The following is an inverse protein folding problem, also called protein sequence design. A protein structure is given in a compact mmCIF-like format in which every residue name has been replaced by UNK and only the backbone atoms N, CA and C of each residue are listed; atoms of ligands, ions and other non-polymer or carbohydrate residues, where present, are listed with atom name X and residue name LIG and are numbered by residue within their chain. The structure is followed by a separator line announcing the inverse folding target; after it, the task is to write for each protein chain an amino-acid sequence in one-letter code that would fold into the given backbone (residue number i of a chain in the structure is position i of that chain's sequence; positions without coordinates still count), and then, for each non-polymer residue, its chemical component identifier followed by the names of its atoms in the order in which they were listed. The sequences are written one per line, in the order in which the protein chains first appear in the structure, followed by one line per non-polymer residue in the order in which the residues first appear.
data_IF_174913527691
#
_entry.id   IF_174913527691
#
_cell.length_a   1.000
_cell.length_b   1.000
_cell.length_c   1.000
_cell.angle_alpha   90.00
_cell.angle_beta   90.00
_cell.angle_gamma   90.00
#
_symmetry.space_group_name_H-M   'P 1'
#
loop_
_entity.id
_entity.type
_entity.pdbx_description
1 polymer ?
#
# COMPACT_ATOMS: atom_id res chain seq x y z
N UNK A 1 34.64 -40.17 -9.39
CA UNK A 1 34.57 -38.82 -10.12
C UNK A 1 33.64 -38.07 -10.17
N UNK A 2 33.68 -37.26 -8.97
CA UNK A 2 32.43 -36.88 -8.57
C UNK A 2 32.44 -35.01 -8.96
N UNK A 3 31.72 -34.73 -10.13
CA UNK A 3 32.11 -33.16 -10.61
C UNK A 3 30.95 -32.64 -9.86
N UNK A 4 31.32 -31.71 -8.93
CA UNK A 4 30.29 -30.71 -8.44
C UNK A 4 30.75 -29.71 -8.92
N UNK A 5 29.24 -29.14 -9.38
CA UNK A 5 28.89 -28.34 -10.03
C UNK A 5 28.54 -27.17 -9.01
N UNK A 6 29.68 -26.19 -9.45
CA UNK A 6 29.55 -24.70 -8.27
C UNK A 6 28.42 -23.81 -8.69
N UNK A 7 27.13 -23.59 -8.04
CA UNK A 7 26.61 -23.08 -8.01
C UNK A 7 26.96 -21.81 -7.98
N UNK A 8 26.76 -20.91 -9.17
CA UNK A 8 27.74 -19.18 -9.00
C UNK A 8 26.57 -18.80 -7.92
N UNK A 9 27.11 -18.15 -6.92
CA UNK A 9 25.85 -17.09 -6.09
C UNK A 9 26.20 -16.57 -7.11
N UNK A 10 25.18 -15.66 -7.66
CA UNK A 10 24.94 -13.95 -8.21
C UNK A 10 24.92 -13.21 -6.82
N UNK A 11 26.12 -12.62 -6.81
CA UNK A 11 26.64 -11.45 -6.10
C UNK A 11 25.42 -10.42 -5.90
N UNK A 12 24.49 -10.33 -5.30
CA UNK A 12 23.40 -9.20 -5.12
C UNK A 12 24.16 -8.30 -4.26
N UNK A 13 24.11 -7.10 -5.87
CA UNK A 13 24.78 -5.75 -5.50
C UNK A 13 24.54 -4.98 -4.33
N UNK A 14 25.73 -5.50 -3.94
CA UNK A 14 25.82 -4.66 -2.18
C UNK A 14 25.69 -2.68 -2.86
N UNK A 15 24.76 -2.66 -1.59
CA UNK A 15 24.57 -0.95 -1.76
C UNK A 15 25.32 -0.35 -1.96
N UNK A 16 25.63 0.89 -2.83
CA UNK A 16 26.55 1.86 -3.02
C UNK A 16 26.57 2.51 -1.89
N UNK A 17 27.48 2.29 -0.92
CA UNK A 17 27.59 3.08 0.50
C UNK A 17 28.07 4.67 0.38
N UNK A 18 28.61 4.77 -0.94
CA UNK A 18 28.50 6.09 -1.26
C UNK A 18 27.60 7.25 -1.58
N UNK A 19 26.24 6.78 -1.78
CA UNK A 19 24.92 7.43 -1.56
C UNK A 19 24.38 7.82 -0.28
N UNK A 20 24.74 9.30 0.20
CA UNK A 20 24.01 9.96 1.17
C UNK A 20 22.53 10.07 1.07
N UNK A 21 21.70 9.39 2.12
CA UNK A 21 20.27 9.65 1.32
C UNK A 21 19.51 10.55 2.85
N UNK A 22 18.78 11.70 1.93
CA UNK A 22 18.50 12.26 3.12
C UNK A 22 17.53 12.08 4.09
N UNK A 23 16.49 10.47 3.46
CA UNK A 23 15.79 10.19 4.53
C UNK A 23 15.13 8.54 3.95
N UNK A 24 15.61 7.86 5.51
CA UNK A 24 15.40 6.45 5.00
C UNK A 24 14.07 6.07 5.78
N UNK A 25 13.65 5.14 4.79
CA UNK A 25 11.82 5.25 5.62
C UNK A 25 11.94 3.31 5.46
N UNK A 26 11.37 2.98 6.87
CA UNK A 26 11.57 1.56 6.89
C UNK A 26 10.10 1.37 6.52
N UNK A 27 9.78 0.29 6.25
CA UNK A 27 9.04 -0.33 5.47
C UNK A 27 8.17 -0.34 4.40
N UNK A 28 8.15 -0.74 3.25
CA UNK A 28 7.35 -0.58 1.85
C UNK A 28 5.98 -0.72 1.51
N UNK A 29 5.17 -1.06 2.85
CA UNK A 29 3.67 -0.42 2.79
C UNK A 29 3.12 1.08 2.59
N UNK A 30 1.75 1.38 2.46
CA UNK A 30 1.15 2.16 1.80
C UNK A 30 1.92 3.56 2.84
N UNK A 31 2.27 3.75 4.01
CA UNK A 31 2.82 4.91 4.56
C UNK A 31 4.02 5.14 4.12
N UNK A 32 4.89 3.80 4.24
CA UNK A 32 6.45 4.64 3.41
C UNK A 32 6.67 4.80 2.01
N UNK A 33 5.74 4.25 1.08
CA UNK A 33 5.35 4.59 -0.59
C UNK A 33 5.05 5.92 -0.32
N UNK A 34 4.16 6.80 0.53
CA UNK A 34 3.69 7.55 0.73
C UNK A 34 4.06 8.74 1.16
N UNK A 35 5.02 8.18 1.79
CA UNK A 35 6.03 9.31 2.14
C UNK A 35 6.96 9.49 1.59
N UNK A 36 7.80 8.60 1.07
CA UNK A 36 8.80 8.51 -0.20
C UNK A 36 8.26 9.73 -1.05
N UNK A 37 7.15 9.35 -1.52
CA UNK A 37 6.33 9.73 -2.80
C UNK A 37 6.27 11.98 -2.70
N UNK A 38 5.53 12.24 -1.80
CA UNK A 38 5.92 13.39 -0.94
C UNK A 38 7.28 13.93 -0.23
N UNK A 39 8.26 13.13 -0.28
CA UNK A 39 9.33 13.40 0.42
C UNK A 39 10.51 14.04 -1.52
N UNK A 40 10.53 12.83 -2.30
CA UNK A 40 11.05 12.75 -3.29
C UNK A 40 10.43 13.59 -4.09
N UNK A 41 9.02 13.69 -3.97
CA UNK A 41 8.25 14.94 -4.94
C UNK A 41 8.78 16.63 -4.43
N UNK A 42 9.70 16.70 -3.33
CA UNK A 42 9.87 18.07 -3.03
C UNK A 42 11.44 18.04 -3.02
N UNK A 43 12.55 16.91 -4.26
CA UNK A 43 13.57 16.97 -3.94
C UNK A 43 14.64 15.77 -3.55
N UNK A 44 13.99 15.18 -1.91
CA UNK A 44 14.93 14.53 -0.98
C UNK A 44 15.17 13.25 -1.86
N UNK A 45 16.76 13.10 -1.35
CA UNK A 45 16.85 11.52 -2.32
C UNK A 45 16.38 10.63 -0.48
N UNK A 46 15.33 9.52 -0.96
CA UNK A 46 14.84 8.53 0.11
C UNK A 46 15.79 7.26 -0.65
N UNK A 47 15.82 6.67 0.77
CA UNK A 47 15.97 5.20 0.54
C UNK A 47 14.34 4.27 1.86
N UNK A 48 13.79 3.46 0.60
CA UNK A 48 12.97 2.21 1.37
C UNK A 48 13.47 1.27 1.93
N UNK A 49 13.12 0.54 3.16
CA UNK A 49 13.94 -0.48 3.27
C UNK A 49 12.88 -1.35 3.44
N UNK A 50 12.84 -2.44 3.11
CA UNK A 50 11.77 -3.57 4.12
C UNK A 50 12.26 -5.02 3.84
N UNK A 51 11.30 -6.12 4.98
CA UNK A 51 12.08 -6.97 4.77
C UNK A 51 11.74 -8.41 3.95
N UNK A 52 10.74 -7.52 3.21
CA UNK A 52 10.03 -8.45 2.43
C UNK A 52 10.32 -8.79 0.67
N UNK A 53 9.54 -8.97 -0.18
CA UNK A 53 10.05 -8.73 -1.40
C UNK A 53 9.54 -8.03 -2.36
N UNK A 54 9.95 -7.43 -3.39
CA UNK A 54 9.41 -6.99 -4.68
C UNK A 54 7.67 -7.36 -4.91
N UNK A 55 6.93 -6.73 -5.40
CA UNK A 55 5.44 -6.93 -5.33
C UNK A 55 5.52 -7.79 -6.64
N UNK A 56 6.06 -8.45 -7.61
CA UNK A 56 6.14 -9.65 -8.58
C UNK A 56 6.81 -10.81 -7.70
N UNK A 57 7.35 -10.57 -6.64
CA UNK A 57 8.12 -11.77 -6.50
C UNK A 57 7.28 -12.40 -5.22
N UNK A 58 6.18 -11.55 -4.57
CA UNK A 58 5.49 -12.15 -3.11
C UNK A 58 4.05 -13.34 -3.55
N UNK A 59 4.55 -14.28 -3.26
CA UNK A 59 3.75 -15.41 -3.69
C UNK A 59 3.83 -15.93 -2.03
N UNK A 60 2.26 -16.52 -2.05
CA UNK A 60 1.80 -17.54 -0.84
C UNK A 60 2.01 -18.75 -1.59
N UNK A 61 2.74 -20.01 -0.10
CA UNK A 61 2.88 -21.17 -0.32
C UNK A 61 1.35 -21.88 -0.46
N UNK A 62 0.48 -20.52 0.24
CA UNK A 62 -0.74 -21.41 0.76
C UNK A 62 -1.64 -21.89 -0.39
N UNK A 63 -1.15 -20.49 -1.63
CA UNK A 63 -2.57 -20.72 -2.99
C UNK A 63 -2.07 -22.47 -3.50
N UNK A 64 -0.99 -23.24 -3.45
CA UNK A 64 -0.62 -24.77 -3.72
C UNK A 64 -0.89 -25.15 -2.97
N UNK A 65 -0.67 -25.17 -1.43
CA UNK A 65 -0.28 -26.04 -0.36
C UNK A 65 -1.88 -26.43 -0.08
N UNK A 66 -2.75 -25.13 0.02
CA UNK A 66 -4.18 -25.26 0.67
C UNK A 66 -3.79 -25.04 2.36
N UNK A 67 -2.64 -24.51 3.10
CA UNK A 67 -2.47 -24.27 4.30
C UNK A 67 -1.26 -23.42 4.48
N UNK A 68 -1.37 -22.40 5.31
CA UNK A 68 -0.07 -21.83 5.90
C UNK A 68 1.10 -22.50 6.37
N UNK A 69 1.87 -21.90 5.30
CA UNK A 69 3.58 -22.59 6.05
C UNK A 69 4.68 -22.20 6.74
N UNK A 70 3.76 -20.68 7.14
CA UNK A 70 4.54 -19.70 8.15
C UNK A 70 5.82 -19.55 7.96
N UNK A 71 5.75 -18.76 6.72
CA UNK A 71 7.14 -18.60 6.04
C UNK A 71 7.65 -17.29 6.91
N UNK A 72 8.60 -16.94 7.19
CA UNK A 72 9.74 -15.77 7.60
C UNK A 72 10.64 -15.33 6.87
N UNK A 73 10.36 -14.05 6.10
CA UNK A 73 9.41 -13.37 5.92
C UNK A 73 8.21 -13.42 5.11
N UNK A 74 7.07 -13.17 5.84
CA UNK A 74 5.44 -13.72 5.31
C UNK A 74 5.45 -12.85 3.87
N UNK A 75 5.62 -13.49 2.59
CA UNK A 75 4.81 -12.39 1.38
C UNK A 75 3.57 -12.20 1.41
N UNK A 76 2.61 -12.33 2.06
CA UNK A 76 1.48 -11.25 2.27
C UNK A 76 1.58 -10.15 3.27
N UNK A 77 2.15 -10.29 4.07
CA UNK A 77 2.44 -9.10 5.46
C UNK A 77 3.55 -7.77 5.06
N UNK A 78 4.17 -8.82 4.51
CA UNK A 78 6.11 -7.94 4.29
C UNK A 78 6.24 -7.82 2.80
N UNK A 79 6.98 -6.77 2.19
CA UNK A 79 7.51 -5.78 0.96
C UNK A 79 6.93 -5.48 0.81
N UNK A 80 6.52 -5.14 -0.74
CA UNK A 80 6.51 -4.02 -1.52
C UNK A 80 5.02 -3.72 -2.00
N UNK A 81 3.94 -2.81 -0.77
CA UNK A 81 2.76 -2.38 -0.83
C UNK A 81 2.22 -2.99 0.37
N UNK A 82 3.12 -3.80 0.99
CA UNK A 82 2.51 -3.97 2.56
C UNK A 82 1.24 -5.19 2.42
N UNK A 83 0.91 -5.33 3.38
CA UNK A 83 -0.30 -6.26 4.07
C UNK A 83 -1.81 -5.66 3.07
N UNK A 84 -1.84 -5.14 2.80
CA UNK A 84 -3.02 -3.81 2.08
C UNK A 84 -3.23 -4.29 0.75
N UNK A 85 -1.88 -5.12 0.14
CA UNK A 85 -1.91 -5.26 -1.41
C UNK A 85 -2.69 -6.84 -1.42
N UNK A 86 -2.75 -7.74 -0.58
CA UNK A 86 -3.94 -8.66 -0.47
C UNK A 86 -5.07 -9.18 -0.26
N UNK A 87 -5.59 -7.59 0.58
CA UNK A 87 -6.59 -7.66 0.99
C UNK A 87 -8.20 -7.60 0.09
N UNK A 88 -9.09 -7.16 0.19
CA UNK A 88 -9.93 -6.49 -0.52
C UNK A 88 -10.27 -5.53 -1.53
N UNK A 89 -9.07 -5.06 -1.33
CA UNK A 89 -8.20 -3.75 -2.16
C UNK A 89 -9.11 -2.44 -2.46
N UNK A 90 -9.77 -2.20 -0.94
CA UNK A 90 -11.12 -1.49 -0.81
C UNK A 90 -10.20 -0.18 -0.46
N UNK A 91 -10.31 0.84 -0.85
CA UNK A 91 -10.12 2.32 0.06
C UNK A 91 -11.52 2.97 0.32
N UNK A 92 -11.56 3.81 1.58
CA UNK A 92 -12.32 4.05 2.33
C UNK A 92 -12.18 5.42 1.90
N UNK A 93 -12.66 6.60 1.26
CA UNK A 93 -12.75 7.91 0.99
C UNK A 93 -13.04 8.98 1.89
N UNK A 94 -13.12 8.17 3.36
CA UNK A 94 -13.33 9.47 4.53
C UNK A 94 -12.25 9.19 5.53
N UNK A 95 -12.24 10.55 6.06
CA UNK A 95 -11.03 10.60 7.01
C UNK A 95 -11.15 10.11 8.33
N UNK A 96 -12.50 9.78 8.74
CA UNK A 96 -12.80 9.53 10.19
C UNK A 96 -13.07 7.78 10.16
N UNK A 97 -13.01 7.02 8.82
CA UNK A 97 -12.85 5.27 8.70
C UNK A 97 -11.22 4.63 9.00
N UNK A 98 -11.04 4.21 10.32
CA UNK A 98 -9.79 3.54 10.23
C UNK A 98 -9.22 3.94 11.36
N UNK A 99 -9.64 5.74 11.89
CA UNK A 99 -8.94 5.93 12.86
C UNK A 99 -9.58 7.44 12.75
N UNK A 100 -8.75 8.76 13.40
CA UNK A 100 -9.59 10.30 12.98
C UNK A 100 -8.70 11.13 12.59
N UNK A 101 -8.44 11.38 11.59
CA UNK A 101 -7.26 11.97 9.79
C UNK A 101 -7.22 13.54 11.02
N UNK A 102 -8.71 13.60 10.94
CA UNK A 102 -9.26 15.19 11.49
C UNK A 102 -8.38 15.71 13.18
N UNK A 103 -8.51 14.71 14.04
CA UNK A 103 -7.91 14.85 15.21
C UNK A 103 -6.11 15.10 15.32
N UNK A 104 -5.74 13.85 14.11
CA UNK A 104 -4.56 14.20 13.47
C UNK A 104 -3.58 14.89 13.07
N UNK A 105 -4.34 15.34 12.53
CA UNK A 105 -3.82 17.00 11.95
C UNK A 105 -4.39 18.36 12.59
N UNK A 106 -5.24 18.50 13.29
CA UNK A 106 -5.79 19.30 13.79
C UNK A 106 -6.99 20.52 12.71
N UNK A 107 -7.13 19.40 11.57
CA UNK A 107 -7.94 20.69 10.87
C UNK A 107 -8.62 19.60 9.83
N UNK A 108 -10.08 19.35 9.63
CA UNK A 108 -10.79 18.65 9.00
C UNK A 108 -10.88 18.84 7.81
N UNK A 109 -10.47 20.22 7.28
CA UNK A 109 -10.29 20.21 5.72
C UNK A 109 -8.62 19.91 5.02
N UNK A 110 -7.70 19.37 5.79
CA UNK A 110 -6.66 19.11 6.21
C UNK A 110 -6.72 17.50 5.69
N UNK A 111 -7.90 16.72 6.69
CA UNK A 111 -7.88 15.87 6.57
C UNK A 111 -8.52 15.16 4.92
N UNK A 112 -10.06 15.97 4.92
CA UNK A 112 -10.43 15.83 3.51
C UNK A 112 -9.02 15.71 2.42
N UNK A 113 -9.01 16.97 2.41
CA UNK A 113 -7.68 16.86 1.35
C UNK A 113 -6.38 15.55 1.33
N UNK A 114 -6.08 14.88 2.16
CA UNK A 114 -4.82 14.07 1.94
C UNK A 114 -5.88 12.68 1.62
N UNK A 115 -6.74 12.50 2.15
CA UNK A 115 -7.75 11.83 1.31
C UNK A 115 -7.95 11.71 0.23
N UNK A 116 -8.28 12.96 -0.57
CA UNK A 116 -8.31 13.11 -1.48
C UNK A 116 -7.08 12.64 -2.69
N UNK A 117 -5.55 13.47 -1.90
CA UNK A 117 -4.59 13.07 -2.53
C UNK A 117 -4.09 12.18 -2.98
N UNK A 118 -4.68 11.02 -1.47
CA UNK A 118 -4.32 9.49 -1.72
C UNK A 118 -5.37 8.37 -2.88
N UNK A 119 -6.53 9.27 -2.85
CA UNK A 119 -6.82 8.80 -3.94
C UNK A 119 -7.00 9.00 -5.59
N UNK A 120 -6.29 10.28 -5.58
CA UNK A 120 -5.65 10.57 -6.62
C UNK A 120 -4.78 9.81 -7.33
N UNK A 121 -3.43 9.87 -6.59
CA UNK A 121 -2.27 8.65 -6.01
C UNK A 121 -2.95 7.24 -7.06
N UNK A 122 -3.52 7.04 -6.67
CA UNK A 122 -4.11 5.40 -6.51
C UNK A 122 -4.98 5.42 -8.23
N UNK A 123 -5.85 6.39 -8.43
CA UNK A 123 -6.01 6.79 -9.65
C UNK A 123 -5.01 6.71 -10.85
N UNK A 124 -4.29 7.82 -10.41
CA UNK A 124 -3.00 7.83 -11.25
C UNK A 124 -2.49 6.28 -11.92
N UNK A 125 -2.00 5.52 -10.35
CA UNK A 125 -1.51 4.46 -10.88
C UNK A 125 -2.60 3.38 -11.40
N UNK A 126 -3.97 3.44 -11.98
CA UNK A 126 -4.45 2.49 -12.57
C UNK A 126 -5.73 1.86 -11.74
N UNK A 127 -6.11 2.22 -10.84
CA UNK A 127 -7.36 1.86 -10.16
C UNK A 127 -8.12 2.32 -10.62
N UNK A 128 -9.68 1.98 -10.17
CA UNK A 128 -10.35 1.89 -11.08
C UNK A 128 -11.20 3.34 -10.96
N UNK A 129 -11.82 4.19 -11.87
CA UNK A 129 -12.37 5.91 -11.78
C UNK A 129 -13.73 5.38 -10.56
N UNK A 130 -14.38 4.55 -10.94
CA UNK A 130 -15.62 4.34 -10.49
C UNK A 130 -15.64 4.19 -8.88
N UNK A 131 -16.40 4.63 -8.41
CA UNK A 131 -16.67 4.73 -6.85
C UNK A 131 -17.97 3.92 -6.62
N UNK A 132 -18.04 3.56 -5.18
CA UNK A 132 -19.45 3.29 -4.90
C UNK A 132 -19.62 3.98 -3.70
N UNK A 133 -20.72 4.71 -4.38
CA UNK A 133 -21.10 5.79 -3.36
C UNK A 133 -22.35 5.17 -3.52
N UNK A 134 -23.50 5.79 -2.17
CA UNK A 134 -24.74 5.37 -1.74
C UNK A 134 -25.92 6.54 -2.77
N UNK A 135 -25.53 6.95 -3.72
CA UNK A 135 -26.87 7.87 -4.20
C UNK A 135 -28.02 6.82 -4.43
N UNK A 136 -28.46 6.31 -3.28
CA UNK A 136 -29.81 5.59 -3.58
C UNK A 136 -30.88 5.82 -2.51
N UNK A 137 -32.11 6.03 -3.07
CA UNK A 137 -33.39 6.55 -2.08
C UNK A 137 -33.37 5.53 -0.67
N UNK A 138 -32.95 4.06 -1.06
CA UNK A 138 -32.94 3.16 0.50
C UNK A 138 -32.17 3.44 1.01
N UNK A 139 -31.09 4.47 1.28
CA UNK A 139 -29.97 4.59 1.89
C UNK A 139 -30.80 5.19 3.16
N UNK A 140 -31.59 6.33 2.33
CA UNK A 140 -32.44 7.71 3.47
C UNK A 140 -33.78 6.31 4.42
N UNK A 141 -33.79 5.34 3.55
CA UNK A 141 -34.92 4.35 4.66
C UNK A 141 -33.93 3.83 5.43
N UNK A 142 -32.54 3.28 5.41
CA UNK A 142 -31.76 2.56 6.48
C UNK A 142 -31.23 3.39 7.49
N UNK A 143 -30.97 4.43 7.01
CA UNK A 143 -30.78 6.00 7.96
C UNK A 143 -32.05 6.15 9.14
N UNK A 144 -33.20 6.39 8.54
CA UNK A 144 -33.87 6.06 9.37
C UNK A 144 -34.56 5.33 10.46
N UNK A 145 -34.37 3.78 9.73
CA UNK A 145 -34.24 2.71 10.40
C UNK A 145 -32.90 2.86 11.36
N UNK A 146 -31.71 2.75 11.31
CA UNK A 146 -30.84 2.83 11.94
C UNK A 146 -31.24 3.59 13.09
N UNK A 147 -31.35 5.02 12.99
CA UNK A 147 -31.92 5.51 13.84
C UNK A 147 -33.22 5.55 14.91
N UNK A 148 -33.86 4.62 14.94
CA UNK A 148 -34.99 4.14 15.33
C UNK A 148 -35.03 3.38 16.09
N UNK A 149 -33.63 2.70 16.24
CA UNK A 149 -33.28 1.50 17.32
C UNK A 149 -31.96 2.06 17.78
N UNK A 150 -31.54 3.73 17.84
CA UNK A 150 -30.16 4.25 18.52
C UNK A 150 -29.11 3.94 17.70
N UNK A 151 -29.04 3.15 16.56
CA UNK A 151 -27.74 3.07 15.62
C UNK A 151 -27.72 3.93 15.05
N UNK A 152 -26.42 4.66 14.32
CA UNK A 152 -26.28 5.79 13.49
C UNK A 152 -25.28 4.62 12.26
N UNK A 153 -26.39 5.34 11.35
CA UNK A 153 -25.56 4.50 9.96
C UNK A 153 -24.90 5.53 9.28
N UNK A 154 -22.99 4.88 9.05
CA UNK A 154 -22.53 5.51 8.55
C UNK A 154 -22.14 5.52 7.10
N UNK A 155 -22.53 6.49 6.32
CA UNK A 155 -22.18 6.44 4.50
C UNK A 155 -20.74 6.63 4.55
N UNK A 156 -20.21 5.43 3.43
CA UNK A 156 -19.11 5.69 2.97
C UNK A 156 -18.58 5.52 1.76
N UNK A 157 -18.07 6.80 0.94
CA UNK A 157 -17.49 6.36 -0.53
C UNK A 157 -16.56 5.95 -0.59
N UNK A 158 -16.18 4.71 -1.70
CA UNK A 158 -14.83 3.64 -1.42
C UNK A 158 -15.02 3.12 -2.96
N UNK A 159 -13.67 3.44 -3.02
CA UNK A 159 -13.21 2.85 -3.84
C UNK A 159 -12.25 1.28 -4.10
N UNK A 160 -13.58 0.49 -4.69
CA UNK A 160 -12.88 -0.92 -4.95
C UNK A 160 -11.66 -1.27 -5.87
N UNK A 161 -10.74 -1.65 -5.41
CA UNK A 161 -9.91 -1.83 -6.48
C UNK A 161 -9.65 -3.30 -6.82
N UNK A 162 -9.93 -3.93 -5.60
CA UNK A 162 -10.21 -5.39 -5.81
C UNK A 162 -8.51 -6.61 -5.60
N UNK A 163 -8.65 -7.39 -4.91
CA UNK A 163 -7.12 -8.16 -4.91
C UNK A 163 -6.93 -8.50 -5.86
N UNK A 164 -7.10 -8.92 -7.39
CA UNK A 164 -6.52 -9.37 -8.63
C UNK A 164 -5.73 -7.67 -9.07
N UNK A 165 -6.03 -6.88 -8.69
CA UNK A 165 -5.92 -5.41 -9.82
C UNK A 165 -5.01 -4.65 -8.68
N UNK A 166 -4.56 -4.87 -7.53
CA UNK A 166 -3.84 -4.45 -6.67
C UNK A 166 -2.56 -4.58 -6.77
N UNK A 167 -2.49 -5.23 -6.72
CA UNK A 167 -0.68 -5.55 -7.15
C UNK A 167 -0.25 -5.06 -8.16
N UNK A 168 -0.80 -4.83 -9.58
CA UNK A 168 -0.65 -4.03 -10.37
C UNK A 168 -0.79 -2.79 -10.17
N UNK A 169 -1.52 -2.22 -9.26
CA UNK A 169 -1.84 -0.87 -8.60
C UNK A 169 0.00 -0.43 -8.35
N UNK A 170 -0.05 -1.52 -7.06
CA UNK A 170 1.27 -0.68 -6.11
C UNK A 170 2.61 -1.07 -7.00
N UNK A 171 2.12 -1.77 -8.09
CA UNK A 171 4.15 -1.79 -9.27
C UNK A 171 3.61 -0.77 -10.06
N UNK A 172 2.51 -0.10 -10.19
CA UNK A 172 3.07 0.95 -10.77
C UNK A 172 3.17 2.40 -9.38
N UNK A 173 2.72 2.46 -8.85
CA UNK A 173 3.25 3.48 -7.79
C UNK A 173 4.55 3.65 -7.41
N UNK A 174 4.98 1.62 -7.24
CA UNK A 174 6.30 1.68 -7.31
C UNK A 174 7.42 2.36 -8.03
N UNK A 175 7.30 2.43 -9.52
CA UNK A 175 7.41 2.74 -10.95
C UNK A 175 7.56 4.19 -10.53
N UNK A 176 6.48 4.57 -10.42
CA UNK A 176 6.51 6.47 -9.83
C UNK A 176 7.77 6.48 -8.74
N UNK A 177 7.61 6.06 -7.99
CA UNK A 177 8.82 6.50 -6.62
C UNK A 177 9.89 6.34 -7.21
N UNK A 178 10.20 5.48 -8.36
CA UNK A 178 11.39 4.63 -8.79
C UNK A 178 11.90 6.23 -9.90
N UNK A 179 10.74 6.82 -10.80
CA UNK A 179 11.06 7.85 -11.42
C UNK A 179 11.45 8.95 -11.10
N UNK A 180 11.05 9.15 -9.48
CA UNK A 180 11.58 10.45 -8.33
C UNK A 180 12.57 9.71 -7.89
N UNK A 181 13.38 8.75 -8.51
CA UNK A 181 14.70 8.23 -7.41
C UNK A 181 14.46 7.89 -6.42
N UNK A 182 13.38 7.10 -5.88
CA UNK A 182 13.47 6.51 -4.76
C UNK A 182 14.10 5.15 -4.78
N UNK A 183 14.70 4.93 -4.13
CA UNK A 183 16.03 3.19 -4.43
C UNK A 183 15.35 2.68 -2.89
N UNK A 184 15.35 1.58 -3.52
CA UNK A 184 14.62 0.45 -2.38
C UNK A 184 15.85 -0.49 -1.98
N UNK A 185 15.41 -0.98 -0.95
CA UNK A 185 16.58 -2.18 -0.42
C UNK A 185 15.83 -3.03 0.40
N UNK A 186 15.12 -3.80 -0.01
CA UNK A 186 14.44 -5.11 -0.13
C UNK A 186 14.83 -6.23 0.42
N UNK A 187 14.25 -7.36 0.76
CA UNK A 187 14.46 -8.57 1.98
C UNK A 187 16.08 -8.12 2.82
N UNK A 188 15.54 -6.88 3.67
CA UNK A 188 16.56 -6.71 4.51
C UNK A 188 15.92 -6.02 5.83
N UNK A 189 17.01 -6.78 6.95
CA UNK A 189 16.12 -6.67 8.60
C UNK A 189 16.53 -5.42 8.88
#
# INVERSE_FOLDING_TARGET
MDTKEERGEEVRGNPKFDIIYDVIIVGAGPAGMFAAHELAGRGLKCLIIDMGRDIDMRHCPMDKKGYCTHCTPCDIMCGVGGCGTFSDGTLNLRPDIGGDLAELTGDQDKAWELVDQVDRVFLKCGAPETTLSLENPEIEKLKRRAASVGARFIEIKQRHIGSDKAPAVIGKFKRILEELEVEFLLETE
#
